data_IF_456468316563
#
_entry.id   IF_456468316563
#
_cell.length_a   1.000
_cell.length_b   1.000
_cell.length_c   1.000
_cell.angle_alpha   90.00
_cell.angle_beta   90.00
_cell.angle_gamma   90.00
#
_symmetry.space_group_name_H-M   'P 1'
#
loop_
_entity.id
_entity.type
_entity.pdbx_description
1 polymer ?
#
# COMPACT_ATOMS: atom_id res chain seq x y z
N UNK A 1 -39.21 19.60 13.20
CA UNK A 1 -38.27 19.06 11.50
C UNK A 1 -37.27 18.62 12.95
N UNK A 2 -37.36 16.90 13.52
CA UNK A 2 -36.69 16.18 13.91
C UNK A 2 -34.96 16.37 13.30
N UNK A 3 -33.99 16.68 14.07
CA UNK A 3 -32.57 17.25 13.99
C UNK A 3 -31.87 15.47 13.60
N UNK A 4 -31.57 15.38 12.63
CA UNK A 4 -31.39 13.86 12.06
C UNK A 4 -30.15 13.71 12.86
N UNK A 5 -29.46 12.98 14.40
CA UNK A 5 -28.33 12.74 15.04
C UNK A 5 -28.06 11.52 14.51
N UNK A 6 -26.71 11.63 14.02
CA UNK A 6 -26.03 10.18 13.60
C UNK A 6 -25.64 9.40 14.58
N UNK A 7 -26.28 8.32 15.26
CA UNK A 7 -26.07 7.47 16.31
C UNK A 7 -24.58 6.96 16.44
N UNK A 8 -24.21 6.42 17.09
CA UNK A 8 -22.93 5.88 17.17
C UNK A 8 -22.11 6.57 16.91
N UNK A 9 -21.94 7.75 17.02
CA UNK A 9 -20.67 8.61 16.62
C UNK A 9 -19.71 8.80 17.96
N UNK A 10 -20.56 8.72 19.53
CA UNK A 10 -20.03 8.55 20.63
C UNK A 10 -20.46 7.68 21.46
N UNK A 11 -19.11 7.17 21.92
CA UNK A 11 -19.21 5.65 22.69
C UNK A 11 -18.43 5.51 23.41
N UNK A 12 -18.98 4.73 24.88
CA UNK A 12 -17.91 4.52 26.01
C UNK A 12 -17.22 3.19 25.90
N UNK A 13 -16.19 3.95 25.40
CA UNK A 13 -14.51 3.77 25.71
C UNK A 13 -14.86 1.85 26.00
N UNK A 14 -14.34 0.86 25.64
CA UNK A 14 -14.45 -0.35 26.20
C UNK A 14 -12.87 -0.60 26.94
N UNK A 15 -12.93 -0.69 28.35
CA UNK A 15 -11.65 -0.86 29.20
C UNK A 15 -11.71 -2.30 29.81
N UNK A 16 -12.24 -3.72 29.22
CA UNK A 16 -12.34 -4.67 29.52
C UNK A 16 -10.76 -5.59 29.71
N UNK A 17 -10.04 -5.00 28.86
CA UNK A 17 -8.43 -5.35 28.59
C UNK A 17 -7.98 -4.36 27.51
N UNK A 18 -6.66 -4.34 28.18
CA UNK A 18 -5.92 -3.30 26.78
C UNK A 18 -6.06 -3.61 25.74
N UNK A 19 -5.77 -5.21 25.24
CA UNK A 19 -6.19 -5.49 24.07
C UNK A 19 -7.34 -5.28 23.47
N UNK A 20 -8.59 -5.02 23.83
CA UNK A 20 -10.20 -4.48 23.73
C UNK A 20 -9.86 -2.85 23.72
N UNK A 21 -9.23 -1.90 24.60
CA UNK A 21 -9.05 -0.64 24.41
C UNK A 21 -8.57 -0.31 23.21
N UNK A 22 -7.60 -1.14 22.81
CA UNK A 22 -6.59 -0.49 21.32
C UNK A 22 -7.64 -1.06 20.45
N UNK A 23 -8.24 -2.49 20.19
CA UNK A 23 -9.33 -2.56 19.24
C UNK A 23 -10.31 -1.93 18.75
N UNK A 24 -10.92 -1.28 20.33
CA UNK A 24 -12.05 -0.26 20.11
C UNK A 24 -11.77 1.08 19.60
N UNK A 25 -10.30 1.73 19.65
CA UNK A 25 -9.98 2.82 18.80
C UNK A 25 -9.73 2.30 17.67
N UNK A 26 -9.12 1.51 17.22
CA UNK A 26 -8.81 1.39 15.66
C UNK A 26 -10.16 0.89 15.20
N UNK A 27 -11.26 1.09 15.22
CA UNK A 27 -12.81 0.01 14.68
C UNK A 27 -13.46 1.51 14.03
N UNK A 28 -13.72 0.68 12.56
CA UNK A 28 -14.71 1.42 11.72
C UNK A 28 -16.37 0.72 11.92
N UNK A 29 -16.78 2.20 11.61
CA UNK A 29 -18.45 1.46 11.01
C UNK A 29 -19.29 2.19 9.65
N UNK A 30 -19.98 1.23 9.00
CA UNK A 30 -20.44 1.30 8.00
C UNK A 30 -21.76 1.91 8.44
N UNK A 31 -22.15 3.01 8.14
CA UNK A 31 -23.50 3.90 8.96
C UNK A 31 -24.44 3.38 7.52
N UNK A 32 -25.05 2.39 7.24
CA UNK A 32 -26.37 1.18 6.86
C UNK A 32 -26.97 0.80 8.02
N UNK A 33 -28.02 1.06 7.37
CA UNK A 33 -29.28 0.22 8.49
C UNK A 33 -29.46 -0.54 8.61
N UNK A 34 -29.39 -1.09 10.08
CA UNK A 34 -28.57 -2.75 10.13
C UNK A 34 -30.42 -3.81 9.77
N UNK A 35 -31.60 -2.99 9.97
CA UNK A 35 -32.43 -3.76 9.39
C UNK A 35 -32.71 -4.46 7.89
N UNK A 36 -31.19 -3.67 7.22
CA UNK A 36 -31.65 -4.18 5.53
C UNK A 36 -30.60 -5.31 5.18
N UNK A 37 -31.52 -6.11 4.45
CA UNK A 37 -30.46 -7.20 4.40
C UNK A 37 -29.52 -7.50 3.16
N UNK A 38 -29.03 -6.16 2.88
CA UNK A 38 -27.84 -6.24 2.13
C UNK A 38 -26.46 -7.00 2.69
N UNK A 39 -26.62 -7.91 1.63
CA UNK A 39 -25.36 -8.88 1.90
C UNK A 39 -24.17 -8.48 1.59
N UNK A 40 -23.67 -7.54 0.33
CA UNK A 40 -22.90 -7.16 -0.12
C UNK A 40 -22.01 -6.20 0.74
N UNK A 41 -22.01 -5.49 1.54
CA UNK A 41 -21.38 -4.55 2.00
C UNK A 41 -20.93 -5.42 3.27
N UNK A 42 -21.30 -6.33 3.81
CA UNK A 42 -20.98 -7.61 5.03
C UNK A 42 -20.54 -8.34 4.74
N UNK A 43 -19.64 -8.13 3.58
CA UNK A 43 -19.12 -9.70 2.40
C UNK A 43 -17.61 -8.93 2.98
N UNK A 44 -16.29 -9.80 3.12
CA UNK A 44 -15.02 -9.88 3.20
C UNK A 44 -14.62 -9.65 1.28
N UNK A 45 -14.15 -8.62 1.06
CA UNK A 45 -13.66 -7.99 0.24
C UNK A 45 -12.14 -8.34 -0.29
N UNK A 46 -11.61 -8.76 -1.42
CA UNK A 46 -10.69 -8.71 -2.03
C UNK A 46 -9.34 -7.29 -1.57
N UNK A 47 -9.98 -6.26 -1.32
CA UNK A 47 -9.30 -5.07 -1.27
C UNK A 47 -9.49 -4.84 -0.43
N UNK A 48 -9.98 -5.41 0.60
CA UNK A 48 -9.78 -4.82 2.39
C UNK A 48 -8.00 -5.92 2.58
N UNK A 49 -7.30 -6.47 2.05
CA UNK A 49 -5.98 -7.18 2.45
C UNK A 49 -5.11 -6.23 2.85
N UNK A 50 -4.65 -6.34 3.87
CA UNK A 50 -3.68 -5.36 4.91
C UNK A 50 -4.11 -4.52 5.36
N UNK A 51 -5.23 -3.58 5.12
CA UNK A 51 -6.25 -2.67 5.55
C UNK A 51 -6.92 -3.05 6.67
N UNK A 52 -8.08 -4.24 6.59
CA UNK A 52 -9.01 -4.27 7.50
C UNK A 52 -8.50 -6.05 7.87
N UNK A 53 -8.93 -5.96 9.23
CA UNK A 53 -8.53 -7.35 9.66
C UNK A 53 -9.87 -7.73 8.99
N UNK A 54 -9.47 -9.78 8.52
CA UNK A 54 -10.52 -10.14 7.97
C UNK A 54 -11.37 -10.94 9.19
N UNK A 55 -10.39 -11.12 9.95
CA UNK A 55 -11.18 -12.20 11.16
C UNK A 55 -12.25 -11.28 12.12
N UNK A 56 -11.94 -10.11 12.65
CA UNK A 56 -12.50 -9.71 13.72
C UNK A 56 -13.88 -8.78 13.27
N UNK A 57 -14.70 -9.39 13.33
CA UNK A 57 -16.19 -8.66 13.64
C UNK A 57 -17.11 -8.92 14.07
N UNK A 58 -18.31 -8.01 14.99
CA UNK A 58 -19.22 -8.97 15.60
C UNK A 58 -19.55 -9.88 14.69
N UNK A 59 -20.86 -10.05 16.29
CA UNK A 59 -21.58 -11.49 15.68
C UNK A 59 -22.73 -10.77 15.31
N UNK A 60 -24.12 -11.48 14.69
CA UNK A 60 -25.57 -10.22 14.76
C UNK A 60 -25.47 -9.25 13.95
N UNK A 61 -26.46 -8.78 14.04
CA UNK A 61 -26.91 -7.52 13.51
C UNK A 61 -25.86 -6.54 12.63
N UNK A 62 -24.82 -6.24 13.34
CA UNK A 62 -23.91 -5.74 12.88
C UNK A 62 -22.69 -6.30 12.27
N UNK A 63 -22.92 -7.77 11.73
CA UNK A 63 -21.64 -8.61 11.06
C UNK A 63 -21.68 -7.87 9.50
N UNK A 64 -19.80 -7.88 9.39
CA UNK A 64 -19.43 -7.45 8.69
C UNK A 64 -19.71 -5.57 8.11
N UNK A 65 -20.02 -5.03 9.19
CA UNK A 65 -20.66 -3.44 8.81
C UNK A 65 -19.70 -2.97 9.69
N UNK A 66 -19.27 -3.17 10.70
CA UNK A 66 -17.92 -3.33 12.13
C UNK A 66 -16.89 -3.80 11.49
N UNK A 67 -15.86 -2.83 11.55
CA UNK A 67 -14.58 -3.60 10.95
C UNK A 67 -13.72 -2.84 11.84
N UNK A 68 -12.60 -3.58 11.93
CA UNK A 68 -11.30 -3.22 12.70
C UNK A 68 -9.82 -3.48 11.90
N UNK A 69 -9.13 -2.33 11.82
CA UNK A 69 -8.15 -1.84 11.15
C UNK A 69 -7.26 -3.07 11.27
N UNK A 70 -5.88 -3.57 10.31
CA UNK A 70 -5.04 -4.19 10.12
C UNK A 70 -3.95 -3.78 11.14
N UNK A 71 -3.20 -4.60 11.51
CA UNK A 71 -2.29 -3.87 12.35
C UNK A 71 -1.14 -2.57 11.75
N UNK A 72 -1.03 -2.42 10.22
CA UNK A 72 0.38 -1.95 10.14
C UNK A 72 -0.69 -1.06 8.96
N UNK A 73 -1.92 -0.94 9.13
CA UNK A 73 -3.03 0.20 8.37
C UNK A 73 -2.63 1.55 8.87
N UNK A 74 -2.59 2.47 7.99
CA UNK A 74 -2.51 3.89 8.09
C UNK A 74 -3.61 4.73 7.71
N UNK A 75 -4.01 5.99 8.31
CA UNK A 75 -5.06 6.13 7.63
C UNK A 75 -4.69 8.18 7.45
N UNK A 76 -4.47 8.55 6.01
CA UNK A 76 -3.72 9.59 5.33
C UNK A 76 -4.19 10.74 6.58
N UNK A 77 -3.04 11.47 6.95
CA UNK A 77 -3.48 12.78 7.30
C UNK A 77 -3.85 14.28 5.86
N UNK A 78 -3.04 13.86 5.10
CA UNK A 78 -3.22 14.95 4.13
C UNK A 78 -2.11 16.03 3.89
N UNK A 79 -2.15 16.76 2.96
CA UNK A 79 -1.22 17.49 2.35
C UNK A 79 -1.30 18.24 1.24
N UNK A 80 -1.54 19.45 1.33
CA UNK A 80 -1.33 20.35 0.03
C UNK A 80 -0.83 19.70 -1.35
N UNK A 81 -1.69 20.05 -2.52
CA UNK A 81 -1.62 19.60 -3.57
C UNK A 81 -0.70 21.12 -4.39
N UNK A 82 -0.95 21.91 -4.36
CA UNK A 82 -0.93 22.78 -5.12
C UNK A 82 1.37 22.80 -5.41
N UNK A 83 1.89 22.67 -4.53
CA UNK A 83 3.42 22.85 -5.05
C UNK A 83 3.59 21.34 -5.63
N UNK A 84 2.83 20.43 -6.24
CA UNK A 84 2.67 19.37 -6.95
C UNK A 84 2.44 19.71 -8.35
N UNK A 85 1.08 20.49 -8.12
CA UNK A 85 0.65 21.20 -9.31
C UNK A 85 2.09 22.11 -10.33
N UNK A 86 2.47 22.52 -9.29
CA UNK A 86 3.45 23.69 -10.11
C UNK A 86 4.81 22.43 -10.47
N UNK A 87 5.01 21.73 -9.30
CA UNK A 87 6.05 20.90 -9.97
C UNK A 87 5.54 20.00 -11.78
N UNK A 88 4.36 19.67 -11.85
CA UNK A 88 3.94 19.01 -12.69
C UNK A 88 3.97 19.94 -13.79
N UNK A 89 3.66 21.24 -13.67
CA UNK A 89 3.81 22.30 -14.98
C UNK A 89 5.30 22.84 -15.18
N UNK A 90 6.01 22.60 -14.95
CA UNK A 90 7.68 22.80 -14.67
C UNK A 90 8.11 22.14 -15.49
N UNK A 91 7.61 20.26 -15.65
CA UNK A 91 7.69 19.42 -16.54
C UNK A 91 6.60 18.94 -17.73
N UNK A 92 6.00 20.06 -18.29
CA UNK A 92 5.93 19.71 -19.07
C UNK A 92 4.19 19.59 -19.16
N UNK A 93 3.59 19.77 -18.18
CA UNK A 93 2.32 19.36 -17.78
C UNK A 93 1.11 20.69 -18.57
N UNK A 94 0.10 20.81 -19.52
CA UNK A 94 -0.01 21.17 -20.05
C UNK A 94 -1.63 21.63 -19.21
N UNK A 95 -1.66 22.86 -18.57
CA UNK A 95 -3.10 23.19 -17.96
C UNK A 95 -4.53 23.20 -18.85
N UNK A 96 -5.23 23.01 -17.99
CA UNK A 96 -6.39 21.96 -18.74
C UNK A 96 -7.30 23.60 -19.70
N UNK A 97 -7.04 24.98 -18.85
CA UNK A 97 -7.26 26.50 -19.74
C UNK A 97 -6.54 26.41 -20.59
N UNK A 98 -5.47 25.97 -21.64
CA UNK A 98 -4.47 25.59 -22.40
C UNK A 98 -4.47 25.15 -23.49
N UNK A 99 -5.43 23.77 -22.68
CA UNK A 99 -5.19 22.24 -24.02
C UNK A 99 -6.10 22.74 -24.76
N UNK A 100 -5.76 22.28 -26.25
CA UNK A 100 -6.74 21.99 -27.44
C UNK A 100 -6.57 20.64 -27.61
N UNK A 101 -8.01 20.40 -27.35
CA UNK A 101 -8.19 18.27 -27.37
C UNK A 101 -7.94 18.54 -29.15
N UNK A 102 -7.66 18.39 -30.20
CA UNK A 102 -7.99 19.06 -31.26
C UNK A 102 -6.21 18.65 -31.66
N UNK A 103 -5.16 19.17 -31.41
CA UNK A 103 -4.07 19.42 -31.57
C UNK A 103 -3.38 18.29 -30.62
N UNK A 104 -3.69 17.32 -29.77
CA UNK A 104 -2.71 16.32 -28.88
C UNK A 104 -3.87 15.64 -28.31
N UNK A 105 -4.62 14.75 -29.39
CA UNK A 105 -6.10 13.80 -28.99
C UNK A 105 -5.53 12.71 -27.80
N UNK A 106 -4.58 12.49 -28.07
CA UNK A 106 -3.49 11.24 -27.31
C UNK A 106 -3.09 11.72 -25.86
N UNK A 107 -3.34 12.91 -25.76
CA UNK A 107 -2.37 13.07 -24.91
C UNK A 107 -3.04 12.48 -23.19
N UNK A 108 -2.01 11.99 -22.21
CA UNK A 108 -3.02 11.68 -20.88
C UNK A 108 -3.31 12.52 -19.82
N UNK A 109 -4.61 12.17 -19.65
CA UNK A 109 -4.76 13.28 -18.62
C UNK A 109 -4.61 13.24 -17.29
N UNK A 110 -4.61 14.15 -16.25
CA UNK A 110 -4.01 14.74 -15.03
C UNK A 110 -4.84 14.96 -13.99
N UNK A 111 -4.94 14.23 -13.22
CA UNK A 111 -6.25 14.56 -11.74
C UNK A 111 -5.77 14.86 -10.65
N UNK A 112 -6.21 15.69 -10.30
CA UNK A 112 -5.67 15.78 -8.64
C UNK A 112 -6.47 15.67 -7.40
N UNK A 113 -6.60 15.17 -6.58
CA UNK A 113 -7.42 15.04 -5.92
C UNK A 113 -9.17 14.96 -6.54
N UNK A 114 -9.39 14.00 -7.90
CA UNK A 114 -10.38 14.17 -8.46
C UNK A 114 -10.36 15.65 -9.34
N UNK A 115 -9.76 16.44 -9.51
CA UNK A 115 -10.29 17.51 -10.47
C UNK A 115 -9.09 17.41 -11.30
N UNK A 116 -9.49 17.48 -12.67
CA UNK A 116 -8.89 17.54 -14.01
C UNK A 116 -8.07 19.00 -13.87
N UNK A 117 -6.98 18.64 -14.07
CA UNK A 117 -5.99 19.79 -13.43
C UNK A 117 -5.59 20.31 -14.92
N UNK A 118 -5.16 19.18 -15.83
CA UNK A 118 -4.29 19.20 -17.26
C UNK A 118 -4.37 17.81 -17.66
N UNK A 119 -3.02 18.14 -18.91
CA UNK A 119 -2.81 17.00 -19.49
C UNK A 119 -1.16 16.47 -19.99
N UNK A 120 -0.73 15.41 -20.83
CA UNK A 120 0.71 15.55 -20.58
C UNK A 120 0.85 14.83 -22.06
N UNK A 121 2.20 15.09 -22.51
CA UNK A 121 2.42 14.15 -23.58
C UNK A 121 2.99 12.80 -23.71
N UNK A 122 3.99 13.28 -22.78
CA UNK A 122 5.03 11.83 -22.62
C UNK A 122 4.18 11.84 -20.92
N UNK A 123 3.57 10.84 -20.97
CA UNK A 123 3.40 10.46 -19.26
C UNK A 123 4.07 9.27 -18.40
N UNK A 124 4.91 8.64 -19.12
CA UNK A 124 5.83 8.05 -18.43
C UNK A 124 6.94 8.41 -17.97
N UNK A 125 7.51 9.88 -18.38
CA UNK A 125 8.65 10.38 -17.95
C UNK A 125 7.77 11.09 -16.38
N UNK A 126 6.73 12.20 -17.20
CA UNK A 126 6.27 12.63 -15.86
C UNK A 126 6.20 11.24 -14.83
N UNK A 127 5.11 10.55 -15.01
CA UNK A 127 4.78 9.43 -13.58
C UNK A 127 5.97 9.19 -12.86
N UNK A 128 7.33 8.76 -13.82
CA UNK A 128 8.71 8.37 -13.12
C UNK A 128 9.24 9.52 -12.66
N UNK A 129 8.70 10.88 -13.19
CA UNK A 129 9.73 11.63 -12.03
C UNK A 129 9.08 11.81 -10.83
N UNK A 130 7.93 12.07 -11.01
CA UNK A 130 6.58 12.39 -9.13
C UNK A 130 7.03 11.07 -8.40
N UNK A 131 7.10 9.60 -9.42
CA UNK A 131 7.34 8.95 -8.56
C UNK A 131 9.10 8.55 -7.43
N UNK A 132 9.97 9.06 -8.21
CA UNK A 132 11.05 9.31 -7.84
C UNK A 132 11.07 10.15 -6.64
N UNK A 133 10.50 11.48 -6.95
CA UNK A 133 10.33 12.58 -6.07
C UNK A 133 9.89 12.17 -4.90
N UNK A 134 8.49 11.25 -4.59
CA UNK A 134 8.11 10.84 -3.51
C UNK A 134 8.93 9.72 -2.66
N UNK A 135 9.94 8.38 -3.17
CA UNK A 135 10.43 7.68 -2.88
C UNK A 135 11.78 8.63 -2.32
N UNK A 136 12.50 9.70 -3.09
CA UNK A 136 13.34 10.65 -1.97
C UNK A 136 12.77 11.64 -0.99
N UNK A 137 11.73 10.91 -1.01
CA UNK A 137 11.23 11.71 0.18
C UNK A 137 11.29 13.76 0.17
N UNK A 138 11.02 14.07 -1.39
CA UNK A 138 10.76 15.39 -1.01
C UNK A 138 9.09 15.70 -1.48
N UNK A 139 8.65 14.39 -1.58
CA UNK A 139 6.93 14.90 -1.38
C UNK A 139 6.71 13.81 -0.51
N UNK A 140 5.26 13.67 0.17
CA UNK A 140 5.19 12.74 1.40
C UNK A 140 4.88 12.13 1.16
N UNK A 141 5.34 10.73 2.21
CA UNK A 141 4.99 9.37 1.38
C UNK A 141 3.09 8.98 1.30
N UNK A 142 2.55 9.62 1.92
CA UNK A 142 0.86 9.99 1.94
C UNK A 142 0.45 10.12 0.53
N UNK A 143 1.41 10.68 -0.53
CA UNK A 143 0.43 10.71 -1.11
C UNK A 143 0.54 9.91 -2.64
N UNK A 144 -0.65 9.29 -2.97
CA UNK A 144 -0.87 8.49 -4.00
C UNK A 144 -0.74 8.58 -5.72
N UNK A 145 0.01 7.96 -5.91
CA UNK A 145 0.10 8.16 -7.42
C UNK A 145 -0.40 6.62 -8.35
N UNK A 146 -1.47 6.61 -9.09
CA UNK A 146 -2.51 5.97 -10.02
C UNK A 146 -1.85 6.43 -11.01
N UNK A 147 -1.43 5.34 -12.16
CA UNK A 147 -1.45 5.85 -13.52
C UNK A 147 -2.27 4.72 -14.26
N UNK A 148 -3.11 4.99 -14.87
CA UNK A 148 -4.05 4.25 -15.91
C UNK A 148 -3.59 3.88 -17.21
N UNK A 149 -2.59 3.23 -17.15
CA UNK A 149 -1.93 3.17 -19.17
C UNK A 149 -3.21 3.09 -20.34
N UNK A 150 -4.27 2.25 -19.69
CA UNK A 150 -5.24 1.79 -20.73
C UNK A 150 -6.37 2.91 -20.78
N UNK A 151 -6.98 3.63 -19.62
CA UNK A 151 -7.51 4.75 -20.07
C UNK A 151 -7.16 5.70 -19.95
N UNK A 152 -6.01 5.77 -20.47
CA UNK A 152 -4.88 7.13 -20.13
C UNK A 152 -5.20 8.39 -19.19
N UNK A 153 -5.16 7.92 -18.13
CA UNK A 153 -4.97 8.73 -16.86
C UNK A 153 -4.14 8.63 -15.80
N UNK A 154 -3.83 9.82 -15.58
CA UNK A 154 -2.64 9.85 -14.58
C UNK A 154 -3.16 10.40 -13.24
N UNK A 155 -3.71 9.58 -12.04
CA UNK A 155 -4.50 10.06 -10.47
C UNK A 155 -3.32 10.58 -9.39
N UNK A 156 -3.72 12.10 -8.66
CA UNK A 156 -2.74 11.92 -7.47
C UNK A 156 -3.82 12.34 -6.66
N UNK A 157 -3.51 12.01 -5.54
CA UNK A 157 -4.16 11.76 -4.52
C UNK A 157 -3.90 12.34 -2.80
N UNK A 158 -3.61 12.93 -2.55
CA UNK A 158 -3.07 14.13 -1.53
C UNK A 158 -3.81 14.30 0.21
N UNK A 159 -5.19 13.71 0.04
CA UNK A 159 -6.41 13.89 0.85
C UNK A 159 -6.47 13.60 2.14
N UNK A 160 -6.80 13.77 3.05
CA UNK A 160 -6.79 13.03 4.39
C UNK A 160 -7.85 11.93 4.39
N UNK A 161 -7.86 10.73 4.90
CA UNK A 161 -8.84 9.69 5.31
C UNK A 161 -8.64 8.84 4.86
N UNK A 162 -7.89 8.55 3.90
CA UNK A 162 -7.06 7.41 2.90
C UNK A 162 -6.81 6.32 3.69
N UNK A 163 -7.04 4.82 3.53
CA UNK A 163 -6.54 3.81 4.50
C UNK A 163 -5.43 3.29 3.27
N UNK A 164 -4.25 3.36 3.80
CA UNK A 164 -3.30 2.80 3.21
C UNK A 164 -2.55 1.77 4.05
N UNK A 165 -1.40 1.09 3.44
CA UNK A 165 -0.43 0.01 4.18
C UNK A 165 1.06 0.27 3.70
N UNK A 166 2.07 0.02 4.30
CA UNK A 166 3.88 -0.13 4.04
C UNK A 166 4.03 -1.36 3.28
N UNK A 167 4.68 -1.20 2.01
CA UNK A 167 5.28 -2.55 1.89
C UNK A 167 6.48 -2.11 1.36
N UNK A 168 7.36 -2.88 0.78
CA UNK A 168 9.08 -3.00 0.66
C UNK A 168 8.88 -2.62 -0.97
N UNK A 169 9.21 -1.93 -1.43
CA UNK A 169 9.83 -1.49 -2.50
C UNK A 169 10.69 -2.48 -3.38
N UNK A 170 10.46 -2.87 -4.47
CA UNK A 170 11.16 -4.10 -5.40
C UNK A 170 11.85 -2.81 -6.32
N UNK A 171 13.06 -3.15 -7.14
CA UNK A 171 13.96 -2.17 -8.26
C UNK A 171 13.14 -1.95 -8.88
N UNK A 172 12.68 -1.58 -10.22
CA UNK A 172 12.32 -1.51 -11.39
C UNK A 172 12.95 -1.35 -12.56
N UNK A 173 14.14 -0.65 -12.53
CA UNK A 173 14.80 -0.66 -13.45
C UNK A 173 16.61 -0.48 -12.81
N UNK A 174 17.61 -0.92 -13.53
CA UNK A 174 19.26 -1.37 -13.34
C UNK A 174 19.03 0.04 -12.79
N UNK A 175 20.39 0.37 -11.46
CA UNK A 175 20.94 1.81 -10.88
C UNK A 175 22.00 1.15 -10.36
N UNK A 176 22.92 1.98 -11.22
CA UNK A 176 24.51 1.75 -11.53
C UNK A 176 24.59 2.92 -10.27
N UNK A 177 24.14 3.59 -9.34
CA UNK A 177 24.41 4.02 -8.44
C UNK A 177 24.52 2.92 -6.94
N UNK A 178 23.48 2.34 -7.02
CA UNK A 178 23.03 2.06 -5.85
C UNK A 178 23.77 0.45 -5.87
N UNK A 179 24.04 -0.18 -7.08
CA UNK A 179 24.39 -0.92 -7.60
C UNK A 179 23.16 -2.32 -7.93
N UNK A 180 22.30 -2.04 -7.67
CA UNK A 180 20.51 -2.67 -7.69
C UNK A 180 20.35 -3.29 -9.08
N UNK A 181 19.64 -4.45 -8.90
CA UNK A 181 19.45 -5.07 -10.29
C UNK A 181 17.79 -5.08 -10.19
N UNK A 182 17.31 -4.79 -11.08
CA UNK A 182 16.19 -4.56 -11.51
C UNK A 182 15.62 -5.95 -10.90
N UNK A 183 14.67 -6.28 -10.23
CA UNK A 183 13.65 -7.09 -9.60
C UNK A 183 14.26 -6.93 -7.81
N UNK A 184 15.13 -6.89 -7.41
CA UNK A 184 15.81 -6.82 -6.04
C UNK A 184 14.92 -6.00 -5.02
N UNK A 185 14.98 -6.20 -3.83
CA UNK A 185 14.31 -5.48 -2.72
C UNK A 185 15.58 -3.88 -3.28
N UNK A 186 14.79 -2.59 -2.23
CA UNK A 186 15.86 -1.55 -2.25
C UNK A 186 16.26 -1.69 -0.86
N UNK A 187 15.41 -2.42 0.17
CA UNK A 187 16.08 -2.64 1.25
C UNK A 187 17.50 -3.54 1.14
N UNK A 188 18.54 -3.23 1.54
CA UNK A 188 20.11 -4.17 1.30
C UNK A 188 20.11 -4.74 2.57
N UNK A 189 21.05 -5.73 2.74
CA UNK A 189 21.54 -6.10 3.92
C UNK A 189 22.34 -5.06 4.62
N UNK A 190 22.68 -4.50 4.22
CA UNK A 190 23.68 -3.52 4.88
C UNK A 190 22.62 -2.44 5.61
N UNK A 191 21.42 -2.14 5.08
CA UNK A 191 20.48 -1.28 5.97
C UNK A 191 19.43 -1.95 6.94
N UNK A 192 19.84 -3.44 7.07
CA UNK A 192 18.85 -4.26 8.05
C UNK A 192 20.35 -4.18 9.03
N UNK A 193 21.33 -4.10 8.96
CA UNK A 193 22.50 -4.59 10.13
C UNK A 193 22.62 -3.25 10.65
N UNK A 194 22.74 -1.75 9.92
CA UNK A 194 22.79 -0.97 10.42
C UNK A 194 21.43 -0.76 11.37
N UNK A 195 19.90 -1.06 10.84
CA UNK A 195 18.85 -0.97 12.04
C UNK A 195 19.15 -2.08 13.12
N UNK A 196 19.67 -2.96 12.64
CA UNK A 196 20.05 -4.39 14.23
C UNK A 196 21.31 -3.22 14.63
N UNK A 197 21.96 -2.94 14.44
CA UNK A 197 23.34 -2.33 15.24
C UNK A 197 22.58 -0.85 15.81
N UNK A 198 21.75 0.03 15.23
CA UNK A 198 21.04 1.12 16.40
C UNK A 198 20.34 0.54 17.57
N UNK A 199 19.47 -0.77 16.89
CA UNK A 199 18.39 -1.66 18.15
C UNK A 199 19.60 -1.68 19.06
N UNK A 200 20.51 -2.66 19.02
CA UNK A 200 21.65 -3.27 19.89
C UNK A 200 21.66 -1.78 20.99
N UNK A 201 22.05 -0.87 20.68
CA UNK A 201 23.18 0.43 20.90
C UNK A 201 22.27 1.68 20.44
N UNK A 202 20.95 2.47 20.74
CA UNK A 202 20.38 3.07 20.38
C UNK A 202 21.27 4.87 20.36
N UNK A 203 21.14 5.32 19.36
CA UNK A 203 21.83 6.75 18.82
C UNK A 203 21.27 7.16 20.07
N UNK A 204 21.78 8.77 20.78
CA UNK A 204 21.17 9.72 20.99
C UNK A 204 21.22 10.88 19.99
N UNK A 205 21.99 10.71 19.18
CA UNK A 205 21.84 11.94 18.26
C UNK A 205 20.60 11.41 17.20
N UNK A 206 19.76 12.83 17.21
CA UNK A 206 19.03 12.62 16.11
C UNK A 206 19.05 12.15 14.33
N UNK A 207 20.54 12.39 14.31
CA UNK A 207 20.24 12.48 12.74
C UNK A 207 21.23 11.55 12.25
N UNK A 208 21.82 10.96 13.41
CA UNK A 208 22.11 8.94 12.90
C UNK A 208 21.50 8.53 13.38
N UNK A 209 20.03 8.52 14.28
CA UNK A 209 19.08 7.18 14.84
C UNK A 209 18.63 6.72 12.82
N UNK A 210 18.87 5.71 13.24
CA UNK A 210 17.93 4.83 11.89
C UNK A 210 16.85 3.84 11.88
N UNK A 211 15.60 4.07 12.14
CA UNK A 211 14.45 3.92 12.13
C UNK A 211 13.44 3.61 11.07
N UNK A 212 12.21 3.77 11.28
CA UNK A 212 11.09 3.52 10.10
C UNK A 212 11.25 4.70 9.08
N UNK A 213 11.52 5.82 9.97
CA UNK A 213 11.58 7.00 8.94
C UNK A 213 12.57 6.83 8.14
N UNK A 214 13.34 5.97 8.31
CA UNK A 214 15.30 6.39 7.77
C UNK A 214 15.07 5.25 6.19
N UNK A 215 13.98 4.57 6.67
CA UNK A 215 13.89 3.64 5.96
C UNK A 215 12.84 3.94 4.40
N UNK A 216 11.67 4.78 4.90
CA UNK A 216 10.88 5.58 4.23
C UNK A 216 11.67 6.43 3.38
N UNK A 217 12.65 7.03 3.97
CA UNK A 217 13.63 8.40 3.20
C UNK A 217 14.17 7.60 2.12
N UNK A 218 14.93 6.49 2.89
CA UNK A 218 15.72 5.70 1.51
C UNK A 218 15.15 4.62 0.26
N UNK A 219 13.98 5.48 0.54
CA UNK A 219 12.64 4.27 -0.40
C UNK A 219 12.32 2.81 -0.57
N UNK A 220 12.94 2.42 0.70
CA UNK A 220 12.67 0.86 1.25
C UNK A 220 10.83 0.50 0.64
N UNK A 221 10.26 1.46 1.74
CA UNK A 221 8.89 1.14 1.85
C UNK A 221 8.26 2.16 1.29
N UNK A 222 7.44 2.19 0.93
CA UNK A 222 6.26 3.07 0.31
C UNK A 222 4.89 2.31 0.76
N UNK A 223 4.01 3.51 1.51
CA UNK A 223 2.58 3.50 1.76
C UNK A 223 1.59 3.24 0.27
N UNK A 224 1.07 2.36 0.33
CA UNK A 224 -0.06 1.52 -0.79
C UNK A 224 -1.00 2.50 -0.39
N UNK A 225 -2.07 2.82 -0.88
CA UNK A 225 -3.79 2.83 -0.45
C UNK A 225 -4.55 2.08 -1.60
N UNK A 226 -5.55 2.05 -1.30
CA UNK A 226 -6.19 1.15 -2.22
C UNK A 226 -6.77 1.16 -3.74
N UNK A 227 -6.55 2.54 -3.97
CA UNK A 227 -6.61 2.39 -5.38
C UNK A 227 -4.96 2.77 -6.10
N UNK A 228 -3.98 2.76 -5.85
CA UNK A 228 -2.61 2.41 -5.93
C UNK A 228 -2.45 1.15 -6.08
N UNK A 229 -2.62 0.16 -5.08
CA UNK A 229 -2.44 -0.72 -4.90
C UNK A 229 -3.24 -1.87 -6.20
N UNK A 230 -4.04 -1.42 -6.92
CA UNK A 230 -4.58 -1.92 -7.91
C UNK A 230 -3.64 -2.13 -8.63
N UNK A 231 -2.76 -1.08 -9.02
CA UNK A 231 -1.87 -0.82 -10.32
C UNK A 231 -0.34 -1.62 -9.65
N UNK A 232 -0.54 -1.85 -8.76
CA UNK A 232 0.70 -2.81 -8.41
C UNK A 232 0.54 -4.29 -8.22
N UNK A 233 1.86 -4.95 -8.44
CA UNK A 233 2.21 -6.29 -8.31
C UNK A 233 2.98 -6.67 -7.09
N UNK A 234 2.67 -7.43 -6.19
CA UNK A 234 2.77 -7.51 -4.67
C UNK A 234 3.47 -8.93 -4.61
N UNK A 235 4.70 -9.22 -3.61
CA UNK A 235 5.18 -10.49 -3.88
C UNK A 235 4.84 -10.85 -2.33
N UNK A 236 4.52 -12.15 -1.97
CA UNK A 236 4.23 -12.48 -0.76
C UNK A 236 5.19 -12.54 0.14
N UNK A 237 6.24 -13.14 -0.37
CA UNK A 237 7.61 -13.27 0.83
C UNK A 237 9.34 -12.96 -0.36
N UNK A 238 10.00 -12.14 0.60
CA UNK A 238 11.14 -11.95 -0.36
C UNK A 238 11.68 -13.34 -1.24
N UNK A 239 11.60 -14.26 -0.46
CA UNK A 239 12.41 -15.86 -1.03
C UNK A 239 11.51 -15.89 -2.31
N UNK A 240 10.41 -15.73 -1.91
CA UNK A 240 9.84 -15.78 -3.53
C UNK A 240 10.04 -15.09 -4.40
N UNK A 241 10.43 -13.92 -4.11
CA UNK A 241 10.59 -12.50 -4.78
C UNK A 241 12.36 -13.09 -5.71
N UNK A 242 13.15 -13.64 -4.79
CA UNK A 242 14.43 -13.85 -5.49
C UNK A 242 14.46 -15.26 -6.09
N UNK A 243 13.36 -16.39 -5.64
CA UNK A 243 12.95 -17.81 -6.74
C UNK A 243 12.18 -17.12 -7.66
N UNK A 244 11.55 -16.01 -8.01
CA UNK A 244 11.35 -15.72 -9.34
C UNK A 244 12.08 -15.30 -10.65
N UNK A 245 13.22 -13.76 -9.87
CA UNK A 245 14.29 -13.41 -10.47
C UNK A 245 15.33 -14.29 -10.71
N UNK A 246 15.59 -15.62 -10.11
CA UNK A 246 16.23 -16.07 -10.50
C UNK A 246 15.69 -17.58 -11.81
N UNK A 247 14.50 -17.67 -11.75
CA UNK A 247 13.73 -18.13 -12.87
C UNK A 247 13.51 -17.90 -14.02
N UNK A 248 13.55 -16.20 -13.79
CA UNK A 248 13.28 -15.47 -14.92
C UNK A 248 14.44 -15.22 -15.61
N UNK A 249 15.93 -15.53 -14.88
CA UNK A 249 16.80 -15.39 -15.42
C UNK A 249 17.62 -16.69 -16.03
N UNK A 250 16.58 -17.66 -15.84
CA UNK A 250 17.32 -18.88 -17.14
C UNK A 250 17.79 -19.73 -16.19
N UNK A 251 17.89 -19.55 -14.51
CA UNK A 251 19.10 -20.33 -13.80
C UNK A 251 17.83 -21.89 -13.47
N UNK A 252 17.72 -22.38 -13.73
CA UNK A 252 17.57 -24.19 -13.79
C UNK A 252 17.40 -24.11 -12.15
N UNK A 253 16.57 -24.14 -11.24
CA UNK A 253 16.25 -24.13 -9.53
C UNK A 253 16.12 -25.62 -9.53
N UNK A 254 17.07 -26.79 -9.14
CA UNK A 254 16.56 -27.84 -8.74
C UNK A 254 15.40 -27.94 -7.94
N UNK A 255 13.77 -27.65 -8.55
CA UNK A 255 12.86 -28.55 -7.76
C UNK A 255 13.26 -29.36 -6.84
N UNK A 256 13.77 -29.33 -5.72
CA UNK A 256 13.98 -30.18 -4.57
C UNK A 256 12.61 -30.59 -4.31
N UNK A 257 11.72 -31.73 -4.72
CA UNK A 257 10.89 -32.10 -4.29
C UNK A 257 10.92 -32.76 -3.01
N UNK A 258 11.31 -31.91 -1.86
CA UNK A 258 11.36 -32.33 -0.56
C UNK A 258 10.69 -32.95 -0.15
N UNK A 259 10.27 -34.42 0.69
CA UNK A 259 9.49 -35.82 0.94
C UNK A 259 7.95 -35.21 1.09
N UNK A 260 7.59 -34.01 0.86
CA UNK A 260 6.59 -33.52 1.58
C UNK A 260 5.63 -34.27 0.36
N UNK A 261 5.56 -35.28 0.46
CA UNK A 261 3.96 -35.65 -0.57
C UNK A 261 3.14 -35.14 -0.60
N UNK A 262 2.74 -33.67 0.79
CA UNK A 262 1.29 -33.04 0.79
C UNK A 262 2.05 -31.71 0.27
N UNK A 263 2.72 -30.85 -0.27
CA UNK A 263 2.97 -30.12 -0.91
C UNK A 263 1.94 -30.20 -2.31
N UNK A 264 0.66 -28.92 -2.19
CA UNK A 264 -0.17 -28.99 -3.38
C UNK A 264 1.02 -28.65 -4.78
N UNK A 265 1.05 -29.47 -5.94
CA UNK A 265 1.25 -29.14 -7.04
C UNK A 265 0.67 -27.34 -7.44
N UNK A 266 2.07 -27.18 -7.43
CA UNK A 266 1.86 -25.37 -7.87
C UNK A 266 1.93 -25.46 -9.38
N UNK A 267 1.14 -25.02 -9.69
CA UNK A 267 0.93 -25.13 -11.26
C UNK A 267 1.82 -23.90 -11.69
N UNK A 268 2.76 -24.45 -12.86
CA UNK A 268 3.97 -23.64 -13.28
C UNK A 268 3.13 -22.70 -13.52
N UNK A 269 3.47 -21.17 -13.34
CA UNK A 269 3.07 -20.07 -13.41
C UNK A 269 4.59 -19.83 -14.65
N UNK A 270 4.13 -19.09 -16.03
CA UNK A 270 4.76 -18.47 -16.78
C UNK A 270 5.97 -17.45 -15.96
N UNK A 271 7.36 -17.26 -15.95
CA UNK A 271 8.14 -16.48 -15.23
C UNK A 271 8.07 -15.28 -15.49
N UNK A 272 7.77 -14.73 -16.53
CA UNK A 272 7.63 -14.24 -17.66
C UNK A 272 6.63 -12.71 -17.22
N UNK A 273 5.29 -13.35 -16.47
CA UNK A 273 4.08 -12.85 -16.24
C UNK A 273 4.26 -12.11 -14.94
N UNK A 274 5.06 -12.27 -14.06
CA UNK A 274 5.63 -12.32 -12.67
C UNK A 274 6.55 -10.95 -12.71
N UNK A 275 6.13 -9.69 -12.65
CA UNK A 275 6.44 -8.81 -12.83
C UNK A 275 6.20 -7.51 -11.13
N UNK A 276 6.88 -8.19 -10.24
CA UNK A 276 6.74 -7.53 -9.13
C UNK A 276 7.26 -6.62 -8.74
N UNK A 277 6.32 -5.22 -8.40
CA UNK A 277 6.68 -3.57 -7.91
C UNK A 277 7.00 -3.64 -6.75
N UNK A 278 6.16 -4.22 -5.59
CA UNK A 278 6.38 -4.44 -4.13
C UNK A 278 6.34 -5.91 -3.39
N UNK A 279 6.92 -5.90 -2.37
CA UNK A 279 6.93 -7.18 -1.55
C UNK A 279 5.91 -6.72 -0.07
N UNK A 280 5.25 -7.89 0.27
CA UNK A 280 5.03 -7.85 1.56
C UNK A 280 6.10 -8.11 2.39
N UNK A 281 5.88 -7.24 3.76
CA UNK A 281 6.47 -7.16 4.83
C UNK A 281 6.56 -8.44 5.90
N UNK A 282 5.11 -8.53 6.06
CA UNK A 282 4.91 -10.01 6.57
C UNK A 282 3.04 -10.21 6.33
N UNK A 283 2.77 -11.51 5.80
CA UNK A 283 0.94 -11.93 5.37
C UNK A 283 0.59 -11.74 7.13
N UNK A 284 1.01 -11.89 7.99
CA UNK A 284 0.24 -11.88 9.13
C UNK A 284 -0.32 -10.49 9.72
N UNK A 285 0.51 -9.53 8.99
CA UNK A 285 0.04 -8.11 9.12
C UNK A 285 -1.36 -7.60 8.82
N UNK A 286 -2.46 -8.53 7.78
CA UNK A 286 -4.02 -8.47 7.81
C UNK A 286 -4.36 -8.69 9.02
N UNK A 287 -4.03 -9.31 9.76
CA UNK A 287 -4.56 -9.41 10.83
C UNK A 287 -4.48 -7.88 12.14
N UNK A 288 -5.88 -7.83 12.70
CA UNK A 288 -6.00 -6.87 13.33
C UNK A 288 -5.44 -7.09 15.08
N UNK A 289 -5.39 -6.11 16.18
CA UNK A 289 -5.24 -6.34 17.16
C UNK A 289 -5.57 -7.79 18.18
N UNK A 290 -7.01 -7.40 18.30
CA UNK A 290 -7.67 -9.07 18.83
C UNK A 290 -6.99 -10.19 18.09
N UNK A 291 -7.41 -10.51 16.61
CA UNK A 291 -6.69 -11.74 15.76
C UNK A 291 -5.63 -11.54 15.69
N UNK A 292 -4.57 -11.01 16.45
CA UNK A 292 -3.06 -11.18 16.32
C UNK A 292 -2.28 -12.01 17.12
N UNK A 293 -3.36 -12.05 18.82
CA UNK A 293 -3.07 -12.39 19.84
C UNK A 293 -3.48 -13.87 19.86
N UNK A 294 -3.97 -14.42 18.95
CA UNK A 294 -4.84 -16.00 18.15
C UNK A 294 -3.97 -16.75 18.53
N UNK A 295 -3.39 -17.68 19.33
CA UNK A 295 -2.18 -18.69 19.08
C UNK A 295 -3.05 -19.28 17.65
N UNK A 296 -2.09 -19.65 16.43
CA UNK A 296 -2.43 -20.59 15.42
C UNK A 296 -3.47 -20.45 14.63
N UNK A 297 -3.46 -18.70 14.49
CA UNK A 297 -5.18 -18.05 13.73
C UNK A 297 -5.72 -19.37 12.66
N UNK A 298 -4.53 -19.73 12.09
CA UNK A 298 -4.68 -20.39 10.67
C UNK A 298 -5.05 -22.09 11.12
N UNK A 299 -5.44 -22.39 11.83
CA UNK A 299 -6.20 -23.81 12.56
C UNK A 299 -7.43 -23.65 12.96
N UNK A 300 -7.90 -22.65 12.93
CA UNK A 300 -9.36 -22.42 13.51
C UNK A 300 -10.23 -22.39 12.49
N UNK A 301 -11.94 -22.63 12.14
CA UNK A 301 -12.93 -22.26 11.45
C UNK A 301 -12.61 -21.16 11.04
#
# INVERSE_FOLDING_TARGET
>A
KAMSSTAGVSQVLNRYTFASTLSHLRRTNTPIGRDGKLAKPRQLHNTHWGLVCPAETPEGQACGLVKNLSLMCYVSVGSPAEPLIDFMINRGMEVIEEYEPLRYPHATKIFVNGTWVGVHQDPKHLVNQVFDTRRKSYLQYEVSLVREIRDQEFKIFSDAGRVMRPVFTVQQEDDAETGLDKGQLVLTKDLVNKLAEEQADPSDDPERKIGWESLIKAGAIEYLDAEEEETSMICMTPEDLEFYRLQKAGVAMDDDPGDDLNKRLKTKTNPTTHMYTHCEIHPSMILGICASIIPFPDHNQ
#
